data_IF_222501202295
#
_entry.id   IF_222501202295
#
_cell.length_a   1.000
_cell.length_b   1.000
_cell.length_c   1.000
_cell.angle_alpha   90.00
_cell.angle_beta   90.00
_cell.angle_gamma   90.00
#
_symmetry.space_group_name_H-M   'P 1'
#
loop_
_entity.id
_entity.type
_entity.pdbx_description
1 polymer ?
#
# COMPACT_ATOMS: atom_id res chain seq x y z
N UNK A 1 71.06 9.82 28.57
CA UNK A 1 70.80 11.13 29.00
C UNK A 1 70.81 12.30 28.14
N UNK A 2 70.02 13.03 27.01
CA UNK A 2 69.70 14.07 26.84
C UNK A 2 68.50 14.14 26.57
N UNK A 3 67.80 15.06 27.04
CA UNK A 3 66.74 15.72 26.92
C UNK A 3 66.73 17.04 26.37
N UNK A 4 66.05 17.41 24.99
CA UNK A 4 65.16 18.61 24.71
C UNK A 4 64.21 18.81 24.42
N UNK A 5 63.15 19.53 24.88
CA UNK A 5 61.91 19.36 24.19
C UNK A 5 61.39 21.18 24.02
N UNK A 6 60.98 21.15 22.84
CA UNK A 6 60.26 22.24 22.42
C UNK A 6 58.86 22.54 21.87
N UNK A 7 57.97 22.74 22.16
CA UNK A 7 57.06 23.52 22.14
C UNK A 7 55.94 23.33 21.20
N UNK A 8 55.02 23.59 21.55
CA UNK A 8 53.28 23.44 21.10
C UNK A 8 53.12 25.16 20.61
N UNK A 9 52.21 24.81 19.76
CA UNK A 9 51.39 26.51 19.78
C UNK A 9 50.04 25.94 19.09
N UNK A 10 49.07 26.38 20.32
CA UNK A 10 47.58 26.28 20.12
C UNK A 10 47.09 27.47 19.60
N UNK A 11 46.10 26.70 18.12
CA UNK A 11 45.60 28.01 17.87
C UNK A 11 43.99 27.59 17.71
N UNK A 12 43.34 28.24 18.65
CA UNK A 12 42.10 28.51 18.82
C UNK A 12 41.45 29.95 18.21
N UNK A 13 40.28 29.82 17.38
CA UNK A 13 40.05 30.96 16.55
C UNK A 13 38.33 30.31 16.19
N UNK A 14 37.86 30.55 16.74
CA UNK A 14 36.55 31.71 17.17
C UNK A 14 35.63 31.50 15.82
N UNK A 15 34.08 30.78 16.33
CA UNK A 15 32.83 30.74 15.82
C UNK A 15 32.22 31.67 15.59
N UNK A 16 31.38 32.41 14.23
CA UNK A 16 30.77 33.36 14.14
C UNK A 16 29.63 32.90 14.47
N UNK A 17 29.08 33.52 15.98
CA UNK A 17 27.86 33.88 16.20
C UNK A 17 26.79 35.40 15.25
N UNK A 18 25.95 34.90 14.36
CA UNK A 18 24.86 35.85 13.77
C UNK A 18 23.87 35.71 14.08
N UNK A 19 23.52 36.53 14.94
CA UNK A 19 21.84 36.92 15.44
C UNK A 19 20.33 36.62 14.30
N UNK A 20 19.27 36.32 14.93
CA UNK A 20 18.17 36.44 14.84
C UNK A 20 17.41 37.54 14.39
N UNK A 21 16.99 37.54 12.90
CA UNK A 21 16.13 38.40 12.83
C UNK A 21 14.50 37.96 12.57
N UNK A 22 13.86 37.99 13.30
CA UNK A 22 12.41 37.47 13.20
C UNK A 22 11.90 38.11 11.64
N UNK A 23 11.18 37.83 10.33
CA UNK A 23 10.22 38.52 9.58
C UNK A 23 9.50 37.18 9.26
N UNK A 24 7.86 37.09 9.66
CA UNK A 24 7.42 36.53 9.41
C UNK A 24 6.64 37.27 7.89
N UNK A 25 6.78 35.82 7.22
CA UNK A 25 6.12 35.78 5.62
C UNK A 25 5.31 34.84 5.31
N UNK A 26 4.28 33.81 5.56
CA UNK A 26 3.44 33.12 5.02
C UNK A 26 3.75 33.10 3.23
N UNK A 27 4.37 32.16 2.95
CA UNK A 27 4.18 31.71 1.55
C UNK A 27 4.78 29.98 1.45
N UNK A 28 3.82 29.28 0.96
CA UNK A 28 3.68 27.96 0.79
C UNK A 28 4.82 27.15 -0.24
N UNK A 29 5.87 26.92 -0.20
CA UNK A 29 6.66 25.98 -1.13
C UNK A 29 6.00 24.96 -1.45
N UNK A 30 5.88 25.31 -2.69
CA UNK A 30 5.02 24.03 -3.94
C UNK A 30 6.63 23.80 -4.60
N UNK A 31 7.13 22.71 -4.42
CA UNK A 31 7.75 22.21 -5.06
C UNK A 31 7.34 22.26 -6.68
N UNK A 32 7.99 23.10 -7.14
CA UNK A 32 8.09 23.31 -8.71
C UNK A 32 9.34 22.73 -9.33
N UNK A 33 9.02 21.62 -9.58
CA UNK A 33 9.31 20.52 -10.43
C UNK A 33 9.69 21.23 -11.44
N UNK A 34 10.77 21.47 -11.89
CA UNK A 34 11.00 22.22 -13.72
C UNK A 34 11.14 20.89 -14.64
N UNK A 35 9.96 20.83 -15.70
CA UNK A 35 10.11 19.70 -16.67
C UNK A 35 11.71 20.47 -17.26
N UNK A 36 12.45 19.67 -17.58
CA UNK A 36 13.16 19.63 -18.38
C UNK A 36 12.93 19.05 -19.88
N UNK A 37 12.42 20.14 -20.85
CA UNK A 37 11.70 19.39 -22.10
C UNK A 37 12.54 19.89 -23.27
N UNK A 38 13.89 19.00 -23.86
CA UNK A 38 14.12 19.23 -24.83
C UNK A 38 13.26 18.89 -26.33
N UNK A 39 12.63 19.80 -26.69
CA UNK A 39 11.99 19.11 -27.58
C UNK A 39 11.54 21.03 -28.56
N UNK A 40 12.35 20.54 -29.93
CA UNK A 40 12.09 21.82 -30.46
C UNK A 40 10.63 21.77 -31.40
N UNK A 41 9.21 21.98 -31.19
CA UNK A 41 8.44 22.37 -31.44
C UNK A 41 7.46 23.63 -30.96
N UNK A 42 7.68 23.89 -32.01
CA UNK A 42 6.78 25.96 -31.76
C UNK A 42 5.43 25.37 -32.77
N UNK A 43 4.39 24.76 -31.84
CA UNK A 43 3.49 24.57 -32.19
C UNK A 43 2.49 25.71 -31.82
N UNK A 44 1.42 26.33 -31.95
CA UNK A 44 0.53 27.09 -31.43
C UNK A 44 0.14 26.72 -29.87
N UNK A 45 0.33 27.25 -28.99
CA UNK A 45 -0.09 26.68 -27.81
C UNK A 45 -1.48 27.58 -27.26
N UNK A 46 -2.69 26.31 -27.47
CA UNK A 46 -3.94 27.44 -27.63
C UNK A 46 -4.20 26.54 -26.17
N UNK A 47 -4.18 28.19 -25.06
CA UNK A 47 -4.44 27.75 -23.37
C UNK A 47 -6.01 27.73 -23.73
N UNK A 48 -6.54 26.77 -23.48
CA UNK A 48 -7.84 26.34 -23.05
C UNK A 48 -7.76 26.23 -21.49
N UNK A 49 -8.61 27.58 -21.09
CA UNK A 49 -8.84 27.72 -19.40
C UNK A 49 -10.17 26.48 -19.55
N UNK A 50 -9.45 25.66 -19.07
CA UNK A 50 -10.86 24.48 -18.84
C UNK A 50 -11.13 24.61 -17.15
N UNK A 51 -11.95 25.40 -16.42
CA UNK A 51 -12.01 25.14 -15.06
C UNK A 51 -12.68 23.64 -14.93
N UNK A 52 -11.48 23.24 -14.32
CA UNK A 52 -11.68 21.70 -14.08
C UNK A 52 -13.12 22.10 -12.29
N UNK A 53 -14.15 21.42 -12.99
CA UNK A 53 -14.70 21.59 -11.51
C UNK A 53 -14.82 20.98 -10.22
N UNK A 54 -14.06 21.49 -9.26
CA UNK A 54 -13.75 20.32 -8.34
C UNK A 54 -15.33 19.68 -7.29
N UNK A 55 -14.53 18.09 -7.94
CA UNK A 55 -16.42 17.86 -7.41
C UNK A 55 -16.25 18.20 -5.35
N UNK A 56 -17.39 18.45 -5.11
CA UNK A 56 -17.77 18.57 -3.92
C UNK A 56 -17.49 17.16 -3.14
N UNK A 57 -16.89 16.84 -2.73
CA UNK A 57 -16.38 15.96 -1.65
C UNK A 57 -16.99 14.99 -0.55
N UNK A 58 -17.74 16.25 0.00
CA UNK A 58 -18.33 16.14 1.85
C UNK A 58 -18.39 14.76 2.01
N UNK A 59 -19.64 14.21 1.68
CA UNK A 59 -20.43 13.07 2.14
C UNK A 59 -20.10 11.91 1.82
N UNK A 60 -19.45 12.11 0.83
CA UNK A 60 -19.05 10.61 -0.19
C UNK A 60 -17.28 9.77 0.71
N UNK A 61 -16.82 11.40 1.30
CA UNK A 61 -15.77 10.66 1.84
C UNK A 61 -15.98 10.10 3.26
N UNK A 62 -17.23 10.38 4.06
CA UNK A 62 -17.04 10.09 5.40
C UNK A 62 -17.89 8.65 5.78
N UNK A 63 -18.36 8.41 4.67
CA UNK A 63 -18.52 7.08 4.62
C UNK A 63 -17.79 5.89 4.14
N UNK A 64 -16.98 6.86 3.19
CA UNK A 64 -15.31 5.46 3.02
C UNK A 64 -14.61 5.44 3.77
N UNK A 65 -14.44 6.43 5.07
CA UNK A 65 -13.94 6.42 5.94
C UNK A 65 -14.64 5.88 6.98
N UNK A 66 -15.99 5.69 7.45
CA UNK A 66 -15.99 4.26 8.45
C UNK A 66 -16.16 3.11 7.93
N UNK A 67 -16.35 2.62 6.65
CA UNK A 67 -16.21 1.01 6.40
C UNK A 67 -14.60 0.85 6.16
N UNK A 68 -13.98 1.65 6.02
CA UNK A 68 -12.34 1.57 6.25
C UNK A 68 -12.08 0.86 7.43
N UNK A 69 -12.45 1.99 8.61
CA UNK A 69 -12.17 1.85 9.95
C UNK A 69 -12.74 0.20 10.59
N UNK A 70 -13.84 0.01 10.17
CA UNK A 70 -14.75 -1.26 10.57
C UNK A 70 -13.82 -2.20 9.81
N UNK A 71 -13.53 -2.28 8.41
CA UNK A 71 -12.51 -3.43 8.41
C UNK A 71 -11.29 -3.20 8.62
N UNK A 72 -10.67 -2.25 9.48
CA UNK A 72 -9.37 -2.03 10.40
C UNK A 72 -9.61 -3.00 11.35
N UNK A 73 -10.62 -2.49 12.51
CA UNK A 73 -10.40 -3.37 12.73
C UNK A 73 -10.84 -4.83 12.85
N UNK A 74 -11.89 -5.10 12.30
CA UNK A 74 -12.04 -6.93 11.87
C UNK A 74 -10.67 -7.72 11.64
N UNK A 75 -9.69 -6.76 10.39
CA UNK A 75 -8.10 -7.19 10.45
C UNK A 75 -7.52 -7.10 11.86
N UNK A 76 -7.53 -6.58 12.69
CA UNK A 76 -6.79 -6.02 14.38
C UNK A 76 -7.42 -7.51 14.85
N UNK A 77 -8.76 -7.43 15.16
CA UNK A 77 -8.93 -8.89 15.30
C UNK A 77 -9.10 -10.55 14.85
N UNK A 78 -8.43 -10.79 13.78
CA UNK A 78 -8.17 -11.68 12.81
C UNK A 78 -6.98 -12.27 13.66
N UNK A 79 -6.56 -13.53 13.75
CA UNK A 79 -4.92 -14.21 13.86
C UNK A 79 -3.87 -13.85 12.67
N UNK A 80 -2.83 -14.44 12.85
CA UNK A 80 -2.19 -14.21 11.62
C UNK A 80 -2.06 -15.04 11.13
N UNK A 81 -2.40 -16.36 11.25
CA UNK A 81 -2.77 -17.15 10.19
C UNK A 81 -4.10 -17.25 9.53
N UNK A 82 -5.02 -16.76 9.85
CA UNK A 82 -6.49 -16.62 9.39
C UNK A 82 -6.08 -15.38 8.42
N UNK A 83 -4.84 -14.22 8.62
CA UNK A 83 -5.19 -13.44 7.98
C UNK A 83 -4.00 -13.88 6.56
N UNK A 84 -3.09 -14.70 6.46
CA UNK A 84 -2.40 -15.47 5.58
C UNK A 84 -3.25 -15.65 4.66
N UNK A 85 -4.36 -17.14 5.17
CA UNK A 85 -5.74 -17.93 4.34
C UNK A 85 -6.31 -16.90 3.69
N UNK A 86 -7.04 -15.84 4.27
CA UNK A 86 -7.69 -15.20 3.76
C UNK A 86 -6.76 -13.89 2.37
N UNK A 87 -5.45 -13.45 2.65
CA UNK A 87 -4.55 -13.06 1.54
C UNK A 87 -4.83 -14.12 0.46
N UNK A 88 -4.31 -15.25 0.65
CA UNK A 88 -4.72 -16.82 -0.73
C UNK A 88 -5.89 -16.59 -1.27
N UNK A 89 -7.21 -16.77 -0.45
CA UNK A 89 -8.41 -16.72 -1.02
C UNK A 89 -8.79 -15.64 -1.71
N UNK A 90 -8.45 -13.81 -0.91
CA UNK A 90 -9.01 -13.22 -2.06
C UNK A 90 -7.52 -13.02 -3.27
N UNK A 91 -6.52 -13.58 -3.51
CA UNK A 91 -6.07 -13.90 -4.33
C UNK A 91 -6.35 -14.25 -5.40
N UNK A 92 -7.14 -15.46 -5.10
CA UNK A 92 -7.78 -16.27 -6.02
C UNK A 92 -9.24 -16.10 -6.41
N UNK A 93 -9.56 -15.21 -6.04
CA UNK A 93 -10.77 -14.61 -6.04
C UNK A 93 -10.42 -13.65 -7.38
N UNK A 94 -9.48 -12.53 -6.77
CA UNK A 94 -8.74 -11.89 -7.52
C UNK A 94 -8.50 -12.09 -9.26
N UNK A 95 -8.26 -13.44 -9.25
CA UNK A 95 -7.38 -14.25 -10.48
C UNK A 95 -9.09 -14.14 -11.04
N UNK A 96 -10.37 -14.54 -10.40
CA UNK A 96 -11.89 -15.00 -10.79
C UNK A 96 -12.19 -14.07 -11.71
N UNK A 97 -12.40 -12.98 -11.17
CA UNK A 97 -12.72 -11.27 -11.51
C UNK A 97 -11.91 -10.96 -12.89
N UNK A 98 -10.72 -11.50 -12.97
CA UNK A 98 -9.62 -11.23 -14.01
C UNK A 98 -10.05 -12.00 -14.92
N UNK A 99 -10.57 -13.40 -14.88
CA UNK A 99 -10.91 -14.15 -15.91
C UNK A 99 -12.63 -14.12 -16.55
N UNK A 100 -13.22 -13.68 -15.52
CA UNK A 100 -14.83 -12.99 -15.98
C UNK A 100 -14.45 -11.83 -16.76
N UNK A 101 -13.89 -10.91 -16.69
CA UNK A 101 -13.65 -9.70 -17.21
C UNK A 101 -12.70 -10.02 -18.27
N UNK A 102 -11.87 -11.09 -18.91
CA UNK A 102 -11.41 -11.41 -19.86
C UNK A 102 -12.62 -11.81 -21.18
N UNK A 103 -13.52 -12.95 -20.22
CA UNK A 103 -14.79 -13.82 -20.83
C UNK A 103 -15.36 -12.39 -21.31
N UNK A 104 -15.67 -11.18 -20.93
CA UNK A 104 -16.72 -10.04 -20.77
C UNK A 104 -17.86 -10.42 -20.10
N UNK A 105 -17.70 -11.60 -19.24
CA UNK A 105 -18.96 -11.46 -18.54
C UNK A 105 -19.28 -10.27 -17.98
N UNK A 106 -20.59 -9.69 -17.24
CA UNK A 106 -21.06 -8.61 -16.15
C UNK A 106 -20.02 -8.99 -15.03
N UNK A 107 -19.43 -7.69 -14.51
CA UNK A 107 -18.66 -7.70 -13.05
C UNK A 107 -19.19 -6.39 -12.51
N UNK A 108 -18.24 -6.26 -11.09
CA UNK A 108 -18.63 -4.83 -10.40
C UNK A 108 -16.61 -4.57 -10.49
N UNK A 109 -16.83 -3.47 -11.39
CA UNK A 109 -15.39 -2.82 -11.47
C UNK A 109 -14.31 -2.31 -10.10
N UNK A 110 -15.90 -1.88 -9.46
CA UNK A 110 -15.40 -1.68 -7.81
C UNK A 110 -14.29 -2.98 -7.30
N UNK A 111 -15.01 -3.71 -7.36
CA UNK A 111 -14.36 -5.37 -6.35
C UNK A 111 -12.97 -5.34 -6.68
N UNK A 112 -11.98 -5.16 -8.18
CA UNK A 112 -11.22 -5.13 -8.28
C UNK A 112 -10.13 -4.17 -6.98
N UNK A 113 -10.55 -2.73 -7.05
CA UNK A 113 -10.26 -2.20 -6.21
C UNK A 113 -9.88 -2.12 -4.90
N UNK A 114 -11.32 -2.85 -4.34
CA UNK A 114 -11.42 -3.26 -3.22
C UNK A 114 -10.94 -4.25 -2.25
N UNK A 115 -10.62 -5.56 -3.48
CA UNK A 115 -9.82 -6.74 -2.85
C UNK A 115 -8.89 -6.32 -2.83
N UNK A 116 -7.94 -5.82 -3.34
CA UNK A 116 -6.56 -5.17 -3.58
C UNK A 116 -5.70 -4.22 -2.54
N UNK A 117 -7.13 -3.52 -2.08
CA UNK A 117 -6.79 -2.74 -0.85
C UNK A 117 -6.93 -3.38 0.91
N UNK A 118 -8.07 -4.33 0.40
CA UNK A 118 -8.23 -5.34 1.67
C UNK A 118 -7.24 -5.94 1.44
N UNK A 119 -6.34 -6.73 0.75
CA UNK A 119 -5.19 -7.48 0.69
C UNK A 119 -4.01 -6.65 1.20
N UNK A 120 -3.85 -4.94 0.75
CA UNK A 120 -2.77 -4.38 1.39
C UNK A 120 -3.33 -4.01 2.77
N UNK A 121 -4.32 -4.01 3.54
CA UNK A 121 -4.33 -3.60 4.76
C UNK A 121 -4.40 -4.74 5.90
N UNK A 122 -4.81 -6.15 5.17
CA UNK A 122 -4.39 -7.22 5.67
C UNK A 122 -2.64 -7.55 6.22
N UNK A 123 -1.85 -7.39 4.94
CA UNK A 123 -0.46 -6.84 4.86
C UNK A 123 0.21 -5.88 5.88
N UNK A 124 -0.07 -4.90 5.77
CA UNK A 124 0.35 -3.79 6.55
C UNK A 124 0.12 -4.22 8.23
N UNK A 125 -1.14 -4.78 8.41
CA UNK A 125 -0.94 -5.20 10.23
C UNK A 125 -0.07 -6.66 10.48
N UNK A 126 -0.42 -7.76 9.26
CA UNK A 126 0.75 -8.07 9.27
C UNK A 126 1.93 -7.93 9.84
N UNK A 127 2.47 -6.54 9.60
CA UNK A 127 3.43 -5.90 9.44
C UNK A 127 4.07 -5.23 10.68
N UNK A 128 2.98 -4.88 10.93
CA UNK A 128 2.80 -4.36 12.20
C UNK A 128 3.19 -5.16 13.44
N UNK A 129 2.62 -6.20 13.56
CA UNK A 129 2.49 -7.61 14.00
C UNK A 129 4.33 -7.70 13.96
N UNK A 130 4.99 -7.63 13.24
CA UNK A 130 6.05 -8.22 13.14
C UNK A 130 7.24 -7.60 13.73
N UNK A 131 7.13 -5.79 13.24
CA UNK A 131 8.01 -5.10 13.69
C UNK A 131 7.59 -4.79 15.47
N UNK A 132 6.19 -5.33 15.79
CA UNK A 132 6.25 -5.25 17.52
C UNK A 132 7.28 -6.34 18.45
N UNK A 133 7.27 -7.84 17.33
CA UNK A 133 7.93 -8.98 17.55
C UNK A 133 9.46 -8.58 17.67
N UNK A 134 9.80 -7.65 16.97
CA UNK A 134 11.09 -6.73 16.91
C UNK A 134 11.89 -7.58 15.38
N UNK A 135 11.40 -8.04 14.87
CA UNK A 135 11.79 -8.49 13.57
C UNK A 135 12.20 -7.49 12.45
N UNK A 136 13.46 -7.70 12.42
CA UNK A 136 14.35 -6.96 11.73
C UNK A 136 13.80 -7.11 9.75
N UNK A 137 13.97 -5.96 8.98
CA UNK A 137 13.71 -6.12 7.89
C UNK A 137 14.13 -6.89 6.86
N UNK A 138 15.30 -7.74 7.41
CA UNK A 138 16.10 -8.75 6.25
C UNK A 138 15.17 -9.56 6.59
N UNK A 139 15.03 -10.42 7.64
CA UNK A 139 14.69 -11.66 8.16
C UNK A 139 12.90 -11.69 7.95
N UNK A 140 12.27 -10.44 7.55
CA UNK A 140 11.15 -10.67 7.30
C UNK A 140 10.70 -10.81 6.08
N UNK A 141 11.88 -10.20 5.15
CA UNK A 141 12.13 -10.57 3.58
C UNK A 141 12.33 -12.23 3.51
N UNK A 142 13.08 -12.90 4.37
CA UNK A 142 13.25 -14.27 4.54
C UNK A 142 12.02 -15.11 4.74
N UNK A 143 11.65 -14.95 5.63
CA UNK A 143 10.34 -15.18 5.93
C UNK A 143 9.08 -15.28 5.19
N UNK A 144 8.70 -14.30 4.44
CA UNK A 144 7.88 -13.83 3.35
C UNK A 144 8.17 -14.95 2.08
N UNK A 145 9.38 -14.79 2.05
CA UNK A 145 10.15 -15.66 0.74
C UNK A 145 9.65 -17.15 0.78
N UNK A 146 10.36 -17.55 2.12
CA UNK A 146 9.84 -19.36 2.51
C UNK A 146 8.48 -19.19 2.45
N UNK A 147 7.82 -18.36 3.27
CA UNK A 147 6.46 -18.86 3.17
C UNK A 147 5.77 -18.69 1.38
N UNK A 148 6.03 -18.08 0.73
CA UNK A 148 5.73 -17.57 -0.73
C UNK A 148 5.99 -18.91 -1.24
N UNK A 149 7.26 -19.81 -1.41
CA UNK A 149 7.60 -20.81 -1.85
C UNK A 149 6.48 -21.91 -1.07
N UNK A 150 6.32 -21.93 0.11
CA UNK A 150 4.87 -22.98 0.62
C UNK A 150 3.91 -22.42 0.32
N UNK A 151 3.11 -21.82 -0.34
CA UNK A 151 2.04 -21.67 -1.14
C UNK A 151 1.73 -22.42 -1.86
N UNK A 152 0.60 -23.33 -1.72
CA UNK A 152 -0.33 -24.49 -2.54
C UNK A 152 -1.29 -23.76 -3.07
N UNK A 153 -1.39 -23.48 -4.42
CA UNK A 153 -2.35 -23.16 -5.00
C UNK A 153 -3.66 -23.89 -4.99
N UNK A 154 -4.93 -23.61 -4.43
CA UNK A 154 -6.22 -24.32 -4.11
C UNK A 154 -6.90 -23.39 -5.00
N UNK A 155 -7.87 -23.94 -5.19
CA UNK A 155 -9.42 -23.42 -5.62
C UNK A 155 -9.72 -22.01 -5.13
N UNK A 156 -10.50 -20.90 -5.37
CA UNK A 156 -10.79 -20.07 -4.29
C UNK A 156 -12.45 -20.66 -3.67
N UNK A 157 -12.62 -20.20 -2.69
CA UNK A 157 -13.21 -20.25 -1.76
C UNK A 157 -15.03 -20.21 -2.58
N UNK A 158 -15.33 -19.16 -3.45
CA UNK A 158 -16.53 -18.68 -4.05
C UNK A 158 -16.92 -19.90 -5.07
N UNK A 159 -16.17 -20.83 -5.68
CA UNK A 159 -15.98 -21.70 -6.18
C UNK A 159 -15.80 -23.14 -5.92
N UNK A 160 -15.24 -23.43 -4.60
CA UNK A 160 -15.82 -24.55 -3.64
C UNK A 160 -16.84 -24.99 -3.33
N UNK A 161 -17.69 -23.54 -3.17
CA UNK A 161 -18.99 -23.22 -1.88
C UNK A 161 -19.57 -24.09 -3.46
N UNK A 162 -19.59 -23.27 -4.53
CA UNK A 162 -20.44 -24.10 -5.63
C UNK A 162 -20.50 -25.46 -6.20
N UNK A 163 -19.21 -25.68 -6.36
CA UNK A 163 -19.16 -27.14 -6.59
C UNK A 163 -19.59 -28.39 -5.34
N UNK A 164 -19.28 -28.09 -3.92
CA UNK A 164 -19.84 -28.42 -2.77
C UNK A 164 -21.74 -28.81 -3.06
N UNK A 165 -22.23 -27.35 -3.37
CA UNK A 165 -23.47 -27.20 -3.50
C UNK A 165 -23.96 -28.33 -4.95
N UNK A 166 -23.27 -28.05 -5.99
CA UNK A 166 -23.83 -29.02 -6.78
C UNK A 166 -23.36 -30.62 -6.52
N UNK A 167 -22.46 -30.79 -5.69
CA UNK A 167 -22.08 -32.17 -5.44
C UNK A 167 -23.52 -33.04 -4.50
N UNK A 168 -23.73 -31.98 -3.38
CA UNK A 168 -24.66 -32.59 -2.48
C UNK A 168 -26.25 -32.66 -3.78
N UNK A 169 -26.61 -31.70 -4.54
CA UNK A 169 -27.64 -31.84 -5.06
C UNK A 169 -27.49 -33.23 -6.28
N UNK A 170 -26.37 -33.65 -6.29
CA UNK A 170 -26.46 -34.93 -7.32
C UNK A 170 -26.25 -36.18 -6.23
N UNK A 171 -26.02 -36.05 -4.55
CA UNK A 171 -26.04 -36.86 -4.21
C UNK A 171 -27.54 -36.95 -3.71
N UNK A 172 -28.31 -35.98 -3.28
CA UNK A 172 -30.12 -36.10 -3.30
C UNK A 172 -30.20 -36.49 -4.24
N UNK A 173 -30.47 -36.68 -5.35
CA UNK A 173 -30.74 -37.31 -6.89
C UNK A 173 -30.62 -38.56 -6.61
N UNK A 174 -29.52 -39.21 -6.53
CA UNK A 174 -28.93 -40.84 -6.28
C UNK A 174 -29.60 -41.17 -4.84
N UNK A 175 -30.11 -40.89 -4.10
CA UNK A 175 -30.74 -41.31 -3.21
C UNK A 175 -32.07 -41.17 -2.97
N UNK A 176 -32.59 -40.74 -4.51
CA UNK A 176 -34.36 -40.52 -4.53
C UNK A 176 -34.22 -41.64 -5.49
#
# INVERSE_FOLDING_TARGET
MMALGLSSPSASLRLPSFDSHLSSSSRLNLFQFSPLRSSLFNGIRLRTSVAVPTPSYGGLMVVRMAKREEELKDIRAMTTEEINEEVVDLKGELLMLRLQRSARNEFKSSEFGRMRKRIARMLTVKREREIEEGINKRISRKLDRKWKRSIVVRPPPSLRKKLEEEQKAREAEKTS
#
